data_IF_022963101850
#
_entry.id   IF_022963101850
#
_cell.length_a   1.000
_cell.length_b   1.000
_cell.length_c   1.000
_cell.angle_alpha   90.00
_cell.angle_beta   90.00
_cell.angle_gamma   90.00
#
_symmetry.space_group_name_H-M   'P 1'
#
loop_
_entity.id
_entity.type
_entity.pdbx_description
1 polymer ?
#
# COMPACT_ATOMS: atom_id res chain seq x y z
N UNK A 1 -4.56 69.03 64.73
CA UNK A 1 -3.36 68.90 63.95
C UNK A 1 -4.00 68.13 62.73
N UNK A 2 -3.36 68.35 61.45
CA UNK A 2 -3.67 67.93 60.78
C UNK A 2 -2.72 66.85 60.21
N UNK A 3 -2.91 65.21 60.57
CA UNK A 3 -2.15 64.00 60.46
C UNK A 3 -1.89 63.72 58.81
N UNK A 4 -3.23 64.45 58.20
CA UNK A 4 -2.63 64.08 56.55
C UNK A 4 -1.47 64.55 55.95
N UNK A 5 -0.79 65.86 56.68
CA UNK A 5 -0.06 66.47 55.89
C UNK A 5 1.54 66.07 55.87
N UNK A 6 1.66 64.55 56.92
CA UNK A 6 2.63 63.75 56.89
C UNK A 6 2.77 62.44 55.64
N UNK A 7 1.39 62.69 54.90
CA UNK A 7 1.62 61.53 53.66
C UNK A 7 0.98 60.32 54.70
N UNK A 8 0.71 60.04 55.52
CA UNK A 8 0.57 58.35 56.06
C UNK A 8 0.03 57.36 55.15
N UNK A 9 -1.06 57.77 54.15
CA UNK A 9 -0.95 56.75 53.30
C UNK A 9 -0.36 56.03 52.50
N UNK A 10 -0.03 54.97 52.45
CA UNK A 10 1.25 54.68 51.43
C UNK A 10 0.20 53.84 50.04
N UNK A 11 1.13 53.57 48.91
CA UNK A 11 0.70 52.82 48.03
C UNK A 11 -0.25 53.67 46.90
N UNK A 12 -0.76 55.04 47.05
CA UNK A 12 -1.63 55.73 46.69
C UNK A 12 -3.24 55.69 47.19
N UNK A 13 -2.79 54.97 48.69
CA UNK A 13 -3.67 55.35 49.73
C UNK A 13 -4.89 56.82 49.59
N UNK A 14 -6.17 57.08 49.88
CA UNK A 14 -6.79 58.27 50.03
C UNK A 14 -6.69 58.86 51.55
N UNK A 15 -5.93 59.86 52.14
CA UNK A 15 -5.88 60.22 53.41
C UNK A 15 -7.08 60.69 54.05
N UNK A 16 -7.93 60.98 54.90
CA UNK A 16 -8.93 61.45 55.96
C UNK A 16 -8.23 61.85 57.13
N UNK A 17 -8.78 63.04 57.09
CA UNK A 17 -8.19 63.86 58.35
C UNK A 17 -9.75 63.21 59.47
N UNK A 18 -9.16 62.94 60.58
CA UNK A 18 -10.49 63.00 61.59
C UNK A 18 -10.13 63.57 62.95
N UNK A 19 -11.19 63.77 63.83
CA UNK A 19 -10.64 64.14 64.76
C UNK A 19 -9.68 63.06 65.94
N UNK A 20 -8.64 63.82 65.83
CA UNK A 20 -7.33 63.25 66.65
C UNK A 20 -6.22 62.06 66.21
N UNK A 21 -6.77 61.87 64.75
CA UNK A 21 -6.75 61.00 64.12
C UNK A 21 -6.59 61.22 62.53
N UNK A 22 -6.18 59.68 61.84
CA UNK A 22 -6.93 59.87 60.36
C UNK A 22 -7.52 58.53 60.16
N UNK A 23 -7.92 58.45 58.95
CA UNK A 23 -8.14 57.25 58.23
C UNK A 23 -7.78 57.17 56.69
N UNK A 24 -7.37 56.05 56.52
CA UNK A 24 -6.66 55.84 55.05
C UNK A 24 -7.72 54.52 54.40
N UNK A 25 -8.12 55.61 53.30
CA UNK A 25 -8.47 54.76 52.26
C UNK A 25 -8.03 53.68 51.39
N UNK A 26 -7.45 52.59 51.40
CA UNK A 26 -6.43 51.99 50.68
C UNK A 26 -6.86 51.64 48.73
N UNK A 27 -6.50 51.69 48.13
CA UNK A 27 -6.45 51.30 46.81
C UNK A 27 -6.91 49.71 46.51
N UNK A 28 -7.12 48.79 45.61
CA UNK A 28 -7.39 47.64 45.40
C UNK A 28 -5.51 46.94 45.52
N UNK A 29 -5.65 45.81 45.73
CA UNK A 29 -4.65 45.01 46.48
C UNK A 29 -3.84 45.35 47.92
N UNK A 30 -4.42 46.34 48.39
CA UNK A 30 -4.00 46.83 49.69
C UNK A 30 -4.52 47.20 51.01
N UNK A 31 -4.36 46.63 51.89
CA UNK A 31 -4.90 46.74 53.54
C UNK A 31 -4.02 47.49 54.61
N UNK A 32 -4.75 47.11 55.46
CA UNK A 32 -4.05 47.72 56.89
C UNK A 32 -4.50 49.54 56.90
N UNK A 33 -4.20 50.19 58.42
CA UNK A 33 -4.23 51.24 58.31
C UNK A 33 -3.39 52.24 57.84
N UNK A 34 -2.90 52.05 57.17
CA UNK A 34 -1.80 52.97 56.29
C UNK A 34 -1.78 52.44 54.71
N UNK A 35 -2.58 51.53 54.54
CA UNK A 35 -2.58 50.56 52.80
C UNK A 35 -1.11 50.51 52.49
N UNK A 36 -0.11 49.53 53.35
CA UNK A 36 1.01 49.52 53.69
C UNK A 36 0.88 47.56 53.63
N UNK A 37 0.25 47.29 53.69
CA UNK A 37 -0.12 45.90 53.73
C UNK A 37 -0.44 45.02 52.48
N UNK A 38 0.43 44.35 51.85
CA UNK A 38 -0.25 43.68 50.18
C UNK A 38 -1.03 42.68 50.56
N UNK A 39 -2.50 42.61 49.61
CA UNK A 39 -3.13 41.59 49.88
C UNK A 39 -2.60 40.34 48.90
N UNK A 40 -2.83 39.09 49.40
CA UNK A 40 -2.13 38.21 49.11
C UNK A 40 -3.85 37.47 48.04
N UNK A 41 -3.75 38.21 46.64
CA UNK A 41 -4.72 37.72 45.84
C UNK A 41 -4.97 36.54 45.27
N UNK A 42 -3.93 35.42 46.29
CA UNK A 42 -4.17 34.26 45.56
C UNK A 42 -4.77 33.50 46.49
N UNK A 43 -5.06 33.60 47.80
CA UNK A 43 -5.88 32.90 49.14
C UNK A 43 -7.52 33.12 48.10
N UNK A 44 -8.14 33.83 47.18
CA UNK A 44 -9.04 34.19 46.60
C UNK A 44 -8.99 32.59 45.16
N UNK A 45 -7.94 32.13 45.19
CA UNK A 45 -7.85 31.32 43.83
C UNK A 45 -8.79 31.33 42.80
N UNK A 46 -7.67 32.94 41.85
CA UNK A 46 -7.95 33.51 40.98
C UNK A 46 -8.20 33.04 39.50
N UNK A 47 -6.41 31.89 39.59
CA UNK A 47 -6.12 31.62 38.45
C UNK A 47 -7.13 30.26 37.72
N UNK A 48 -7.66 30.03 37.07
CA UNK A 48 -8.79 29.07 36.29
C UNK A 48 -7.60 27.98 35.87
N UNK A 49 -8.46 26.97 35.31
CA UNK A 49 -7.63 25.29 34.08
C UNK A 49 -6.49 25.30 34.86
N UNK A 50 -6.33 25.36 36.07
CA UNK A 50 -5.15 24.55 36.84
C UNK A 50 -3.63 25.60 36.51
N UNK A 51 -4.33 26.67 36.68
CA UNK A 51 -3.53 28.12 36.37
C UNK A 51 -2.25 27.74 37.85
N UNK A 52 -0.90 28.47 37.58
CA UNK A 52 -0.61 28.36 39.17
C UNK A 52 -0.43 30.04 39.25
N UNK A 53 -0.50 30.32 40.56
CA UNK A 53 -0.87 31.50 41.39
C UNK A 53 0.04 32.04 41.64
N UNK A 54 0.43 33.02 41.36
CA UNK A 54 1.97 34.04 42.40
C UNK A 54 1.61 35.32 42.77
N UNK A 55 1.61 35.52 43.98
CA UNK A 55 1.23 36.98 44.83
C UNK A 55 2.18 37.96 44.22
N UNK A 56 2.09 39.27 43.97
CA UNK A 56 2.59 40.27 43.40
C UNK A 56 2.74 41.48 44.45
N UNK A 57 3.25 42.84 44.58
CA UNK A 57 2.69 43.94 45.42
C UNK A 57 1.49 44.91 44.28
N UNK A 58 0.36 44.71 45.31
CA UNK A 58 -0.86 45.25 45.09
C UNK A 58 -1.38 44.48 43.92
N UNK A 59 -1.14 43.51 43.37
CA UNK A 59 -1.75 42.44 42.14
C UNK A 59 -1.14 40.89 42.14
N UNK A 60 -1.99 40.04 41.47
CA UNK A 60 -1.20 38.78 41.18
C UNK A 60 -1.13 38.15 39.70
N UNK A 61 -0.20 37.24 39.70
CA UNK A 61 0.00 36.77 38.46
C UNK A 61 -0.44 35.29 38.27
N UNK A 62 -1.11 34.93 37.30
CA UNK A 62 -1.18 33.61 36.71
C UNK A 62 -0.25 33.40 35.70
N UNK A 63 0.09 31.80 35.49
CA UNK A 63 0.94 31.07 35.01
C UNK A 63 -0.12 30.06 34.57
N UNK A 64 -0.50 30.05 33.49
CA UNK A 64 -1.63 29.20 32.72
C UNK A 64 -0.87 28.17 31.51
N UNK A 65 -1.45 26.72 32.39
CA UNK A 65 -1.28 25.62 31.53
C UNK A 65 -1.50 26.27 30.17
N UNK A 66 -0.66 25.35 29.60
CA UNK A 66 -0.96 25.18 27.57
C UNK A 66 -2.05 24.86 27.23
N UNK A 67 -2.55 25.51 26.12
CA UNK A 67 -4.30 25.93 25.87
C UNK A 67 -4.63 27.20 26.29
N UNK A 68 -4.37 27.74 27.41
CA UNK A 68 -4.93 28.67 28.20
C UNK A 68 -4.05 29.67 28.37
N UNK A 69 -4.93 31.53 28.30
CA UNK A 69 -4.21 32.61 28.45
C UNK A 69 -5.30 33.33 29.28
N UNK A 70 -5.16 34.55 28.87
CA UNK A 70 -5.22 35.80 29.99
C UNK A 70 -5.04 35.83 31.52
N UNK A 71 -5.28 36.84 32.25
CA UNK A 71 -5.04 36.87 33.44
C UNK A 71 -5.22 36.04 34.48
N UNK A 72 -6.57 35.65 34.42
CA UNK A 72 -6.89 34.35 35.07
C UNK A 72 -6.49 33.36 34.50
N UNK A 73 -6.10 32.69 33.54
CA UNK A 73 -6.33 31.97 32.88
C UNK A 73 -7.88 31.03 32.21
N UNK A 74 -8.67 32.10 32.03
CA UNK A 74 -9.70 31.62 31.33
C UNK A 74 -9.96 31.74 30.63
N UNK A 75 -9.16 32.56 29.15
CA UNK A 75 -9.24 32.85 27.93
C UNK A 75 -8.47 31.16 27.08
N UNK A 76 -9.61 30.59 26.67
CA UNK A 76 -9.27 29.39 25.41
C UNK A 76 -7.90 29.92 24.53
N UNK A 77 -7.10 29.31 24.48
CA UNK A 77 -6.22 29.27 23.11
C UNK A 77 -6.18 28.44 21.79
N UNK A 78 -6.78 29.61 20.53
CA UNK A 78 -7.21 28.48 19.60
C UNK A 78 -5.73 28.23 19.27
N UNK A 79 -5.25 26.61 19.25
CA UNK A 79 -4.19 25.88 18.60
C UNK A 79 -4.17 26.04 17.22
N UNK A 80 -5.52 25.89 16.62
CA UNK A 80 -5.35 25.95 15.39
C UNK A 80 -5.14 26.80 14.38
N UNK A 81 -4.75 27.70 14.98
CA UNK A 81 -3.91 29.61 14.14
C UNK A 81 -2.47 28.54 14.21
N UNK A 82 -1.96 27.88 14.36
CA UNK A 82 -0.91 27.31 14.27
C UNK A 82 -0.98 26.19 13.51
N UNK A 83 -2.06 26.01 12.54
CA UNK A 83 -1.90 24.51 12.05
C UNK A 83 -1.04 23.65 12.52
N UNK A 84 -1.24 23.35 13.29
CA UNK A 84 -0.82 21.81 13.90
C UNK A 84 -1.18 20.26 13.52
N UNK A 85 -2.48 20.42 12.50
CA UNK A 85 -2.20 19.51 12.18
C UNK A 85 -1.49 19.01 10.34
N UNK A 86 -0.81 18.19 10.53
CA UNK A 86 0.00 17.85 8.83
C UNK A 86 -1.42 17.05 8.54
N UNK A 87 -0.30 16.56 6.83
CA UNK A 87 -0.85 15.90 5.44
C UNK A 87 -2.42 15.96 5.39
N UNK A 88 -2.46 17.21 5.53
CA UNK A 88 -4.14 17.82 5.24
C UNK A 88 -5.01 17.60 5.95
N UNK A 89 -4.68 17.01 7.64
CA UNK A 89 -6.20 17.03 8.31
C UNK A 89 -6.56 18.73 8.85
N UNK A 90 -8.27 18.11 9.05
CA UNK A 90 -8.35 19.79 9.77
C UNK A 90 -8.29 19.67 10.89
N UNK A 91 -8.06 20.85 11.55
CA UNK A 91 -7.74 21.14 13.22
C UNK A 91 -9.52 21.60 13.09
N UNK A 92 -9.86 21.51 14.61
CA UNK A 92 -10.82 22.06 15.54
C UNK A 92 -10.47 22.35 17.11
N UNK A 93 -10.21 23.70 17.47
CA UNK A 93 -10.33 23.73 18.48
C UNK A 93 -11.17 23.20 19.27
N UNK A 94 -10.64 22.79 20.68
CA UNK A 94 -11.67 22.83 21.71
C UNK A 94 -10.97 23.32 23.09
N UNK A 95 -11.94 22.96 23.83
CA UNK A 95 -11.85 23.58 25.25
C UNK A 95 -10.41 23.02 25.85
N UNK A 96 -9.43 24.01 26.28
CA UNK A 96 -7.76 23.61 26.41
C UNK A 96 -6.76 22.57 25.57
N UNK A 97 -7.31 22.53 24.44
CA UNK A 97 -6.56 21.84 23.71
C UNK A 97 -7.08 22.01 22.15
N UNK A 98 -6.63 20.82 21.17
CA UNK A 98 -7.19 21.25 19.90
C UNK A 98 -7.41 19.18 19.11
N UNK A 99 -8.19 19.21 18.65
CA UNK A 99 -7.93 18.01 18.00
C UNK A 99 -8.28 18.04 16.07
N UNK A 100 -7.08 17.11 15.84
CA UNK A 100 -7.21 16.88 14.50
C UNK A 100 -7.79 15.65 13.97
N UNK A 101 -9.00 16.12 12.80
CA UNK A 101 -9.37 14.96 12.34
C UNK A 101 -8.53 14.78 10.66
N UNK A 102 -8.02 13.53 10.86
CA UNK A 102 -7.12 13.37 10.07
C UNK A 102 -7.38 12.66 8.82
N UNK A 103 -6.80 12.65 7.37
CA UNK A 103 -7.49 11.89 6.24
C UNK A 103 -6.78 10.52 6.52
N UNK A 104 -7.72 9.65 5.55
CA UNK A 104 -7.40 8.42 5.69
C UNK A 104 -5.47 8.48 5.35
N UNK A 105 -5.35 7.17 5.96
CA UNK A 105 -3.52 6.89 5.51
C UNK A 105 -3.13 7.65 6.99
N UNK A 106 -3.44 8.60 8.10
CA UNK A 106 -2.62 9.11 8.52
C UNK A 106 -3.55 8.97 9.79
N UNK A 107 -2.31 8.59 10.95
CA UNK A 107 -2.47 8.54 12.61
C UNK A 107 -1.90 9.60 13.46
N UNK A 108 -2.31 9.47 15.00
CA UNK A 108 -1.46 10.47 15.87
C UNK A 108 -2.76 11.50 16.20
N UNK A 109 -2.08 12.83 17.45
CA UNK A 109 -2.79 13.80 16.83
C UNK A 109 -2.87 14.76 16.32
N UNK A 110 -1.47 15.09 15.40
CA UNK A 110 -1.26 15.91 14.70
C UNK A 110 -1.20 15.14 12.97
N UNK A 111 -1.98 13.80 12.88
CA UNK A 111 -1.92 13.03 11.67
C UNK A 111 -0.03 12.79 11.01
N UNK A 112 0.68 13.10 12.10
CA UNK A 112 2.01 13.02 11.55
C UNK A 112 2.46 11.65 10.87
N UNK A 113 1.98 10.63 11.44
CA UNK A 113 2.31 9.01 11.39
C UNK A 113 1.64 8.60 10.24
N UNK A 114 2.03 8.23 9.14
CA UNK A 114 1.63 7.03 8.36
C UNK A 114 0.95 6.42 9.02
N UNK A 115 -0.24 5.07 8.04
CA UNK A 115 -0.58 4.02 8.28
C UNK A 115 0.35 2.85 7.88
N UNK A 116 0.76 2.33 8.18
CA UNK A 116 0.68 1.06 7.25
C UNK A 116 -0.39 0.08 7.30
N UNK A 117 -0.94 0.64 5.70
CA UNK A 117 -1.92 -0.84 5.64
C UNK A 117 -1.32 -2.23 5.54
N UNK A 118 -0.03 -2.31 4.92
CA UNK A 118 0.10 -3.91 4.39
C UNK A 118 0.43 -4.66 5.67
N UNK A 119 0.04 -3.72 6.88
CA UNK A 119 0.07 -4.65 8.17
C UNK A 119 -1.47 -5.79 8.12
N UNK A 120 -2.51 -5.04 7.63
CA UNK A 120 -3.56 -5.76 7.19
C UNK A 120 -3.63 -7.16 6.20
N UNK A 121 -2.28 -6.96 5.41
CA UNK A 121 -2.20 -7.80 4.05
C UNK A 121 -3.25 -7.42 2.84
N UNK A 122 -3.59 -6.66 2.75
CA UNK A 122 -4.78 -6.29 1.70
C UNK A 122 -4.87 -6.95 0.55
N UNK A 123 -3.12 -7.41 -0.13
CA UNK A 123 -3.23 -7.86 -1.52
C UNK A 123 -3.50 -9.47 -1.51
N UNK A 124 -4.71 -9.54 -2.35
CA UNK A 124 -4.52 -11.06 -2.81
C UNK A 124 -3.54 -11.85 -3.51
N UNK A 125 -3.95 -12.95 -3.59
CA UNK A 125 -3.39 -14.07 -4.96
C UNK A 125 -1.52 -13.90 -4.85
N UNK A 126 -1.23 -14.03 -3.80
CA UNK A 126 0.29 -13.82 -3.41
C UNK A 126 1.05 -12.48 -4.31
N UNK A 127 -0.20 -11.66 -4.17
CA UNK A 127 0.41 -9.80 -4.68
C UNK A 127 1.34 -9.52 -3.41
N UNK A 128 2.38 -8.35 -3.95
CA UNK A 128 3.32 -7.87 -3.08
C UNK A 128 2.63 -6.23 -2.36
N UNK A 129 2.69 -6.59 -1.14
CA UNK A 129 2.04 -4.91 -0.66
C UNK A 129 3.58 -3.69 -0.45
N UNK A 130 3.22 -2.70 -0.83
CA UNK A 130 4.06 -1.93 -0.73
C UNK A 130 3.27 -0.10 -0.21
N UNK A 131 3.39 -0.01 0.84
CA UNK A 131 3.38 1.11 1.61
C UNK A 131 3.84 2.37 1.04
N UNK A 132 3.17 3.00 1.50
CA UNK A 132 3.45 4.15 1.04
C UNK A 132 2.73 5.45 1.89
N UNK A 133 3.67 7.12 1.57
CA UNK A 133 2.50 7.78 2.25
C UNK A 133 1.27 8.06 2.34
N UNK A 134 0.52 8.00 3.32
CA UNK A 134 -1.11 8.02 3.11
C UNK A 134 -1.78 7.04 2.71
N UNK A 135 -1.35 6.17 1.89
CA UNK A 135 -2.03 4.78 1.15
C UNK A 135 -1.33 3.68 0.86
N UNK A 136 -1.16 3.30 0.19
CA UNK A 136 -0.44 1.46 -0.26
C UNK A 136 -1.27 1.03 -1.88
N UNK A 137 -0.22 0.30 -2.13
CA UNK A 137 -0.59 -0.14 -3.41
C UNK A 137 -0.08 -1.77 -3.81
N UNK A 138 -0.92 -2.11 -4.63
CA UNK A 138 -0.38 -3.68 -4.79
C UNK A 138 0.54 -4.16 -6.06
N UNK A 139 1.25 -5.29 -5.69
CA UNK A 139 1.86 -5.00 -7.01
C UNK A 139 1.48 -6.71 -7.23
N UNK A 140 0.56 -6.87 -8.62
CA UNK A 140 0.26 -8.36 -8.81
C UNK A 140 1.23 -9.43 -9.37
N UNK A 141 0.78 -10.56 -8.96
CA UNK A 141 1.42 -11.67 -9.77
C UNK A 141 0.84 -11.55 -10.99
N UNK A 142 1.75 -12.49 -12.20
CA UNK A 142 0.96 -12.83 -13.05
C UNK A 142 0.10 -13.51 -13.09
N UNK A 143 -1.06 -12.94 -14.19
CA UNK A 143 -2.49 -13.50 -13.99
C UNK A 143 -3.34 -12.70 -13.18
N UNK A 144 -3.12 -11.63 -12.55
CA UNK A 144 -3.85 -11.19 -11.73
C UNK A 144 -3.74 -9.35 -11.65
N UNK A 145 -4.68 -8.70 -11.83
CA UNK A 145 -4.92 -7.35 -12.14
C UNK A 145 -5.71 -6.88 -11.33
N UNK A 146 -6.23 -5.73 -10.83
CA UNK A 146 -7.33 -4.62 -9.52
C UNK A 146 -6.28 -3.86 -8.42
N UNK A 147 -6.96 -3.36 -7.51
CA UNK A 147 -6.24 -2.63 -6.69
C UNK A 147 -5.63 -3.42 -5.76
N UNK A 148 -6.28 -4.57 -5.70
CA UNK A 148 -5.62 -5.49 -4.45
C UNK A 148 -5.41 -7.06 -4.91
N UNK A 149 -5.28 -7.11 -6.13
CA UNK A 149 -4.77 -7.95 -6.94
C UNK A 149 -5.78 -9.53 -7.41
N UNK A 150 -7.44 -9.38 -6.93
CA UNK A 150 -8.45 -10.08 -6.79
C UNK A 150 -9.02 -10.24 -8.05
N UNK A 151 -8.79 -9.77 -9.79
CA UNK A 151 -9.47 -9.67 -10.62
C UNK A 151 -7.99 -10.60 -11.88
N UNK A 152 -8.94 -11.62 -11.80
CA UNK A 152 -8.92 -13.09 -12.52
C UNK A 152 -8.04 -12.30 -14.24
N UNK A 153 -7.20 -12.77 -14.78
CA UNK A 153 -6.82 -11.52 -16.35
C UNK A 153 -7.41 -12.91 -17.22
N UNK A 154 -7.95 -12.20 -18.09
CA UNK A 154 -8.57 -13.81 -18.73
C UNK A 154 -7.56 -13.31 -20.00
N UNK A 155 -6.31 -14.31 -20.08
CA UNK A 155 -5.83 -14.87 -21.04
C UNK A 155 -6.28 -14.94 -22.68
N UNK A 156 -7.33 -15.23 -22.44
CA UNK A 156 -7.98 -16.49 -23.90
C UNK A 156 -8.58 -15.01 -24.51
N UNK A 157 -8.83 -13.63 -24.20
CA UNK A 157 -9.07 -12.63 -24.64
C UNK A 157 -8.06 -12.29 -25.80
N UNK A 158 -6.53 -12.71 -26.00
CA UNK A 158 -5.63 -12.59 -26.92
C UNK A 158 -5.31 -14.01 -26.83
N UNK A 159 -5.95 -15.06 -27.44
CA UNK A 159 -5.56 -16.60 -27.63
C UNK A 159 -4.29 -16.69 -27.32
N UNK A 160 -2.99 -17.66 -26.27
CA UNK A 160 -2.08 -18.18 -26.45
C UNK A 160 -2.17 -19.38 -27.42
N UNK A 161 -3.09 -19.98 -27.25
CA UNK A 161 -3.04 -21.23 -27.89
C UNK A 161 -2.91 -21.24 -29.63
N UNK A 162 -2.17 -21.82 -30.32
CA UNK A 162 -2.02 -21.98 -31.49
C UNK A 162 -3.04 -22.67 -32.51
N UNK A 163 -2.85 -23.95 -31.85
CA UNK A 163 -3.63 -25.32 -32.33
C UNK A 163 -4.60 -26.27 -31.41
N UNK A 164 -4.96 -24.98 -30.72
CA UNK A 164 -5.92 -25.55 -29.52
C UNK A 164 -7.15 -24.47 -29.13
N UNK A 165 -7.84 -24.98 -28.36
CA UNK A 165 -9.00 -24.33 -27.67
C UNK A 165 -8.52 -23.36 -26.11
N UNK A 166 -8.49 -22.00 -26.22
CA UNK A 166 -8.40 -22.01 -25.04
C UNK A 166 -9.55 -21.69 -23.76
N UNK A 167 -9.02 -22.04 -22.47
CA UNK A 167 -9.46 -21.98 -21.46
C UNK A 167 -9.00 -20.99 -19.74
N UNK A 168 -9.63 -20.42 -19.95
CA UNK A 168 -9.43 -19.26 -18.89
C UNK A 168 -9.54 -19.61 -17.39
N UNK A 169 -8.42 -19.90 -16.22
CA UNK A 169 -8.12 -20.16 -14.65
C UNK A 169 -7.86 -19.30 -14.07
N UNK A 170 -7.80 -19.67 -12.78
CA UNK A 170 -7.27 -18.47 -11.90
C UNK A 170 -6.07 -18.25 -11.36
N UNK A 171 -5.81 -17.54 -12.25
CA UNK A 171 -4.30 -16.79 -13.12
C UNK A 171 -3.57 -16.59 -13.62
N UNK A 172 -3.77 -17.70 -14.46
CA UNK A 172 -3.36 -18.47 -16.19
C UNK A 172 -4.71 -18.81 -16.86
N UNK A 173 -4.05 -19.88 -17.80
CA UNK A 173 -4.70 -20.55 -18.89
C UNK A 173 -4.04 -22.03 -19.45
N UNK A 174 -5.28 -22.75 -19.78
CA UNK A 174 -4.95 -23.97 -20.54
C UNK A 174 -5.64 -24.04 -21.41
N UNK A 175 -4.86 -24.84 -22.32
CA UNK A 175 -4.56 -25.39 -23.83
C UNK A 175 -5.22 -26.33 -24.06
N UNK A 176 -6.28 -26.82 -24.67
CA UNK A 176 -7.04 -27.72 -25.12
C UNK A 176 -6.58 -28.45 -26.31
N UNK A 177 -5.42 -29.19 -26.65
CA UNK A 177 -4.65 -29.42 -27.97
C UNK A 177 -5.61 -29.97 -29.00
N UNK A 178 -5.15 -29.61 -30.43
CA UNK A 178 -6.18 -30.68 -31.54
C UNK A 178 -4.88 -31.62 -31.07
N UNK A 179 -5.52 -32.73 -31.97
CA UNK A 179 -4.99 -34.28 -31.83
C UNK A 179 -3.59 -34.07 -33.29
N UNK A 180 -1.83 -34.67 -32.46
CA UNK A 180 -1.29 -34.46 -32.78
C UNK A 180 -0.43 -32.70 -32.40
N UNK A 181 -1.07 -32.06 -31.68
CA UNK A 181 -0.51 -30.88 -30.96
C UNK A 181 0.20 -30.95 -29.53
N UNK A 182 1.20 -30.51 -29.17
CA UNK A 182 1.51 -30.59 -27.96
C UNK A 182 2.07 -29.04 -27.69
N UNK A 183 2.95 -29.10 -26.00
CA UNK A 183 3.48 -27.65 -25.54
C UNK A 183 2.06 -26.88 -24.79
N UNK A 184 2.48 -26.08 -24.09
CA UNK A 184 1.97 -24.99 -23.45
C UNK A 184 0.81 -23.77 -24.07
N UNK A 185 1.16 -23.74 -25.27
CA UNK A 185 0.61 -22.87 -26.18
C UNK A 185 0.26 -24.40 -27.72
N UNK A 186 0.47 -25.27 -27.51
CA UNK A 186 -0.21 -26.42 -28.72
C UNK A 186 0.67 -25.54 -30.09
N UNK A 187 1.97 -25.37 -29.46
CA UNK A 187 3.02 -24.79 -30.41
C UNK A 187 4.06 -25.68 -31.33
N UNK A 188 4.16 -26.89 -30.30
CA UNK A 188 4.84 -28.34 -30.86
C UNK A 188 3.95 -29.50 -31.82
N UNK A 189 4.64 -30.17 -32.68
CA UNK A 189 3.96 -31.06 -33.34
C UNK A 189 4.57 -32.42 -32.32
N UNK A 190 3.84 -33.25 -32.16
CA UNK A 190 3.59 -34.56 -31.25
C UNK A 190 3.67 -35.65 -32.36
N UNK A 191 5.62 -35.78 -32.43
CA UNK A 191 5.83 -36.57 -33.47
C UNK A 191 5.60 -38.08 -33.14
N UNK A 192 4.93 -38.58 -31.54
CA UNK A 192 4.82 -40.20 -31.57
C UNK A 192 3.65 -40.75 -32.52
N UNK A 193 3.14 -39.81 -32.95
CA UNK A 193 1.93 -40.00 -33.82
C UNK A 193 2.49 -40.54 -35.56
N UNK A 194 3.65 -39.58 -36.22
CA UNK A 194 3.75 -39.41 -36.94
C UNK A 194 5.09 -40.63 -37.40
N UNK A 195 6.01 -40.92 -36.34
CA UNK A 195 7.06 -41.91 -36.56
C UNK A 195 6.29 -43.28 -37.17
N UNK A 196 5.00 -43.75 -36.10
CA UNK A 196 4.93 -45.14 -36.48
C UNK A 196 4.61 -45.22 -38.02
N UNK A 197 3.62 -44.53 -38.29
CA UNK A 197 3.23 -44.08 -39.87
C UNK A 197 4.57 -44.30 -40.72
N UNK A 198 5.17 -43.23 -40.40
CA UNK A 198 6.52 -42.97 -41.41
C UNK A 198 7.59 -44.25 -41.48
N UNK A 199 7.48 -45.24 -39.50
CA UNK A 199 8.20 -46.19 -40.32
C UNK A 199 7.45 -47.71 -41.00
N UNK A 200 5.92 -47.53 -40.67
CA UNK A 200 4.94 -48.14 -41.35
C UNK A 200 5.14 -48.00 -42.80
N UNK A 201 5.69 -47.08 -43.47
CA UNK A 201 5.50 -46.55 -44.53
C UNK A 201 6.59 -47.00 -45.31
N UNK A 202 7.55 -46.82 -44.53
CA UNK A 202 9.14 -47.24 -45.22
C UNK A 202 9.16 -48.68 -45.15
N UNK A 203 8.80 -49.08 -44.48
CA UNK A 203 8.39 -50.76 -44.14
C UNK A 203 7.96 -51.30 -45.32
N UNK A 204 7.13 -50.63 -46.19
CA UNK A 204 6.01 -51.41 -47.01
C UNK A 204 6.43 -50.88 -48.36
N UNK A 205 7.42 -50.29 -48.44
CA UNK A 205 8.42 -48.95 -49.73
C UNK A 205 9.67 -50.08 -49.52
N UNK A 206 10.20 -50.88 -48.30
CA UNK A 206 11.08 -52.08 -48.54
C UNK A 206 10.42 -53.27 -49.17
N UNK A 207 9.71 -53.52 -48.35
CA UNK A 207 9.19 -54.83 -48.75
C UNK A 207 8.90 -54.80 -50.77
N UNK A 208 8.15 -54.05 -50.79
CA UNK A 208 8.02 -53.78 -52.38
C UNK A 208 9.28 -53.91 -53.24
N UNK A 209 10.04 -52.98 -52.67
CA UNK A 209 11.63 -52.83 -53.65
C UNK A 209 12.22 -54.39 -53.64
N UNK A 210 12.24 -54.74 -52.30
CA UNK A 210 12.39 -56.06 -52.28
C UNK A 210 11.64 -57.59 -53.32
N UNK A 211 10.47 -56.84 -53.18
CA UNK A 211 9.68 -57.75 -54.40
C UNK A 211 9.74 -57.64 -55.76
N UNK A 212 10.46 -56.52 -56.11
CA UNK A 212 10.50 -55.90 -57.17
C UNK A 212 12.23 -56.58 -57.95
N UNK A 213 13.06 -56.83 -56.62
CA UNK A 213 14.33 -56.68 -57.11
C UNK A 213 14.45 -58.36 -57.32
N UNK A 214 13.66 -59.22 -56.12
CA UNK A 214 13.28 -61.02 -56.58
C UNK A 214 12.58 -60.78 -57.47
N UNK A 215 11.75 -60.32 -58.74
CA UNK A 215 11.13 -60.14 -59.50
C UNK A 215 12.32 -60.08 -60.90
N UNK A 216 13.23 -59.01 -60.47
CA UNK A 216 13.78 -58.79 -61.11
C UNK A 216 15.25 -59.41 -61.63
N UNK A 217 15.46 -59.87 -60.59
CA UNK A 217 16.38 -61.50 -60.39
C UNK A 217 15.70 -62.73 -60.95
N UNK A 218 14.26 -63.21 -60.89
CA UNK A 218 13.70 -64.13 -61.80
C UNK A 218 13.42 -63.50 -63.10
N UNK A 219 13.08 -62.42 -63.44
CA UNK A 219 13.47 -62.45 -65.11
C UNK A 219 14.86 -62.35 -65.55
N UNK A 220 15.79 -61.81 -64.77
CA UNK A 220 17.20 -62.22 -65.41
C UNK A 220 17.71 -63.87 -65.33
N UNK A 221 17.09 -64.78 -64.33
CA UNK A 221 17.41 -66.03 -64.04
C UNK A 221 16.31 -66.66 -65.30
N UNK A 222 15.32 -66.50 -65.27
CA UNK A 222 14.81 -67.09 -66.62
C UNK A 222 15.21 -66.52 -68.05
N UNK A 223 15.93 -65.41 -68.19
CA UNK A 223 16.43 -64.93 -69.60
C UNK A 223 17.79 -65.69 -69.48
N UNK A 224 18.42 -65.67 -68.80
CA UNK A 224 19.58 -67.11 -69.32
C UNK A 224 19.58 -68.45 -69.19
N UNK A 225 18.32 -69.11 -68.63
CA UNK A 225 17.77 -70.15 -68.56
C UNK A 225 17.11 -70.49 -70.34
N UNK A 226 15.96 -69.52 -70.79
CA UNK A 226 16.05 -69.47 -72.22
C UNK A 226 17.20 -69.39 -73.01
N UNK A 227 17.98 -68.49 -72.92
CA UNK A 227 19.46 -68.63 -73.62
C UNK A 227 20.54 -69.52 -73.60
N UNK A 228 19.93 -70.13 -72.56
CA UNK A 228 20.57 -71.85 -72.28
C UNK A 228 20.13 -72.67 -72.94
N UNK A 229 18.52 -72.58 -73.02
CA UNK A 229 17.97 -73.88 -74.22
C UNK A 229 18.05 -73.37 -75.88
N UNK A 230 18.45 -72.16 -76.12
CA UNK A 230 19.00 -71.89 -77.64
C UNK A 230 20.29 -72.25 -77.70
N UNK A 231 20.94 -72.26 -76.77
CA UNK A 231 22.41 -72.81 -77.30
C UNK A 231 22.35 -74.51 -77.49
N UNK A 232 21.41 -74.94 -76.86
CA UNK A 232 21.44 -76.72 -77.08
C UNK A 232 20.69 -77.09 -78.05
N UNK A 233 19.85 -76.52 -78.82
CA UNK A 233 19.38 -76.54 -80.23
C UNK A 233 20.13 -76.35 -81.36
N UNK A 234 21.21 -75.89 -81.07
CA UNK A 234 22.62 -75.53 -81.79
C UNK A 234 23.29 -76.52 -82.01
N UNK A 235 23.23 -77.33 -80.81
CA UNK A 235 24.28 -78.59 -81.03
C UNK A 235 23.88 -80.09 -81.35
N UNK A 236 22.49 -79.83 -81.39
CA UNK A 236 21.78 -81.35 -82.22
C UNK A 236 21.87 -81.10 -83.49
N UNK A 237 22.26 -80.34 -84.00
CA UNK A 237 22.12 -80.13 -85.54
C UNK A 237 23.61 -80.21 -86.11
N UNK A 238 24.50 -80.87 -85.77
CA UNK A 238 26.18 -80.81 -86.36
C UNK A 238 26.54 -82.13 -86.16
N UNK A 239 25.99 -83.32 -85.55
CA UNK A 239 26.79 -84.68 -85.47
C UNK A 239 25.29 -85.65 -85.94
N UNK A 240 25.25 -85.49 -86.65
CA UNK A 240 25.58 -86.99 -87.52
C UNK A 240 25.09 -88.81 -87.49
#
# INVERSE_FOLDING_TARGET
VNECGSIPCQNGGTCTNTLGSYSCRCPRGWTGKKCSDDINECDSFPCQNSGKCTNTLGSFKCHCQNGFSGQTCLDDSNECDFDPCENGGNCTNEYGSYFCNCNLGWTRKNCSDDINECDTSPCENDGICINTDGSYFCKCSIGWDGTHCSDDIDECVYPPCEHGECTNTAGSYSCDCQIGWRGQNCEDVQLELILPLMLLLLALLAVIIFALVRRRRKRRANKVSDSTATLNEHHLSSIA
#
